data_IF_959858097264
#
_entry.id   IF_959858097264
#
_cell.length_a   1.000
_cell.length_b   1.000
_cell.length_c   1.000
_cell.angle_alpha   90.00
_cell.angle_beta   90.00
_cell.angle_gamma   90.00
#
_symmetry.space_group_name_H-M   'P 1'
#
loop_
_entity.id
_entity.type
_entity.pdbx_description
1 polymer ?
#
# COMPACT_ATOMS: atom_id res chain seq x y z
N UNK A 1 6.52 10.66 -17.06
CA UNK A 1 5.23 10.26 -16.49
C UNK A 1 5.32 9.78 -14.71
N UNK A 2 4.46 10.88 -13.95
CA UNK A 2 4.73 10.80 -12.66
C UNK A 2 4.46 9.64 -12.19
N UNK A 3 4.77 9.30 -10.61
CA UNK A 3 4.51 8.04 -10.04
C UNK A 3 4.90 8.35 -8.54
N UNK A 4 3.42 8.11 -7.77
CA UNK A 4 3.63 8.60 -6.40
C UNK A 4 3.97 7.29 -5.18
N UNK A 5 4.89 8.29 -4.65
CA UNK A 5 5.33 6.95 -3.53
C UNK A 5 4.85 7.43 -2.74
N UNK A 6 3.87 6.23 -1.60
CA UNK A 6 3.51 6.13 -0.23
C UNK A 6 3.75 5.32 0.73
N UNK A 7 4.71 5.66 1.81
CA UNK A 7 5.25 4.92 2.46
C UNK A 7 4.38 4.64 3.72
N UNK A 8 4.33 3.38 4.09
CA UNK A 8 3.77 3.18 5.33
C UNK A 8 4.41 2.06 6.60
N UNK A 9 3.81 2.34 7.43
CA UNK A 9 4.94 1.50 8.50
C UNK A 9 4.55 0.07 8.58
N UNK A 10 3.01 -0.44 7.98
CA UNK A 10 3.17 -2.03 7.93
C UNK A 10 1.87 -2.20 6.48
N UNK A 11 2.17 -3.28 6.19
CA UNK A 11 1.11 -4.26 4.38
C UNK A 11 -0.08 -3.52 4.93
N UNK A 12 -0.57 -2.73 4.19
CA UNK A 12 -2.25 -2.11 4.68
C UNK A 12 -2.89 -3.24 4.04
N UNK A 13 -3.08 -4.58 4.47
CA UNK A 13 -3.98 -5.56 3.97
C UNK A 13 -3.85 -6.85 5.19
N UNK A 14 -4.77 -7.40 6.01
CA UNK A 14 -6.38 -6.91 5.20
C UNK A 14 -6.86 -5.05 5.72
N UNK A 15 -7.77 -4.63 5.18
CA UNK A 15 -7.89 -3.36 6.35
C UNK A 15 -8.94 -3.34 6.85
N UNK A 16 -8.53 -3.96 8.35
CA UNK A 16 -8.90 -4.45 9.20
C UNK A 16 -9.41 -3.61 10.45
N UNK A 17 -7.83 -2.69 10.41
CA UNK A 17 -8.34 -2.11 11.77
C UNK A 17 -7.64 -0.30 11.46
N UNK A 18 -8.21 0.35 12.44
CA UNK A 18 -6.96 1.31 12.50
C UNK A 18 -6.54 2.15 11.06
N UNK A 19 -5.45 2.96 11.11
CA UNK A 19 -4.81 3.78 10.46
C UNK A 19 -4.62 2.86 8.80
N UNK A 20 -4.62 1.28 9.50
CA UNK A 20 -4.44 0.61 7.79
C UNK A 20 -5.65 0.53 6.92
N UNK A 21 -6.98 0.37 7.29
CA UNK A 21 -8.12 0.65 6.56
C UNK A 21 -7.77 1.94 5.74
N UNK A 22 -7.37 3.19 6.79
CA UNK A 22 -7.19 4.36 5.71
C UNK A 22 -6.56 4.69 4.78
N UNK A 23 -5.20 4.16 5.34
CA UNK A 23 -4.48 4.22 3.99
C UNK A 23 -4.74 3.26 3.26
N UNK A 24 -5.15 1.90 2.94
CA UNK A 24 -5.97 0.89 1.85
C UNK A 24 -6.63 1.73 1.01
N UNK A 25 -7.44 2.36 1.41
CA UNK A 25 -9.09 2.93 0.69
C UNK A 25 -8.58 4.44 0.50
N UNK A 26 -7.01 4.92 0.57
CA UNK A 26 -6.70 6.50 -0.05
C UNK A 26 -5.78 5.36 -1.23
N UNK A 27 -5.18 4.50 -1.29
CA UNK A 27 -4.47 3.82 -1.96
C UNK A 27 -5.65 3.25 -3.51
N UNK A 28 -6.54 2.88 -2.90
CA UNK A 28 -7.86 2.33 -3.45
C UNK A 28 -8.44 3.68 -4.52
N UNK A 29 -8.52 4.34 -3.90
CA UNK A 29 -8.92 5.61 -4.78
C UNK A 29 -7.78 6.37 -5.19
N UNK A 30 -7.26 6.64 -5.02
CA UNK A 30 -6.17 7.24 -5.66
C UNK A 30 -5.81 6.40 -7.66
N UNK A 31 -5.89 4.52 -6.78
CA UNK A 31 -5.26 4.05 -7.98
C UNK A 31 -6.62 3.84 -9.35
N UNK A 32 -8.12 4.30 -8.40
CA UNK A 32 -9.19 4.67 -9.63
C UNK A 32 -9.15 5.44 -9.99
N UNK A 33 -8.37 6.34 -9.91
CA UNK A 33 -8.13 7.95 -10.31
C UNK A 33 -6.96 8.06 -11.38
N UNK A 34 -6.25 6.40 -11.42
CA UNK A 34 -5.18 6.68 -12.65
C UNK A 34 -4.11 7.02 -11.96
N UNK A 35 -3.68 6.85 -10.66
CA UNK A 35 -2.46 7.48 -9.84
C UNK A 35 -1.91 6.32 -10.31
N UNK A 36 -0.28 6.18 -10.99
CA UNK A 36 0.41 5.11 -10.02
C UNK A 36 1.20 5.07 -8.97
N UNK A 37 1.10 4.16 -8.51
CA UNK A 37 1.54 4.18 -7.30
C UNK A 37 2.71 3.23 -6.95
N UNK A 38 3.59 3.66 -6.18
CA UNK A 38 4.84 2.53 -5.39
C UNK A 38 4.19 2.82 -3.81
N UNK A 39 3.86 1.40 -3.30
CA UNK A 39 4.31 1.22 -1.68
C UNK A 39 5.17 1.48 -1.22
N UNK A 40 5.90 1.87 -0.16
CA UNK A 40 7.13 1.15 0.50
C UNK A 40 6.48 0.89 1.91
N UNK A 41 6.88 -0.41 2.51
CA UNK A 41 6.50 -0.86 3.78
C UNK A 41 7.59 -1.89 4.34
N UNK A 42 7.01 -1.88 5.84
CA UNK A 42 8.03 -2.75 6.48
C UNK A 42 7.43 -4.26 6.11
N UNK A 43 8.08 -5.40 6.33
CA UNK A 43 7.49 -6.84 6.87
C UNK A 43 7.62 -6.87 8.21
N UNK A 44 6.61 -6.79 9.01
CA UNK A 44 6.24 -7.00 10.54
C UNK A 44 5.72 -8.15 10.62
N UNK A 45 4.34 -8.07 11.33
CA UNK A 45 3.41 -8.95 11.68
C UNK A 45 2.42 -9.00 11.22
N UNK A 46 2.63 -8.38 9.15
CA UNK A 46 1.23 -8.58 8.22
C UNK A 46 2.22 -8.59 7.30
N UNK A 47 2.05 -10.03 6.83
CA UNK A 47 2.74 -10.67 5.35
C UNK A 47 2.33 -9.78 4.36
N UNK A 48 2.98 -10.58 3.12
CA UNK A 48 2.86 -9.57 1.71
C UNK A 48 1.33 -10.38 1.30
N UNK A 49 0.52 -9.43 0.97
CA UNK A 49 -0.52 -9.29 0.32
C UNK A 49 -0.86 -9.33 -1.15
N UNK A 50 -0.43 -10.70 -1.98
CA UNK A 50 -0.98 -10.02 -3.69
C UNK A 50 -1.92 -9.19 -3.76
N UNK A 51 -2.81 -9.28 -3.79
CA UNK A 51 -4.16 -8.33 -4.16
C UNK A 51 -3.84 -7.11 -3.92
N UNK A 52 -2.90 -6.41 -2.73
CA UNK A 52 -2.42 -5.19 -3.84
C UNK A 52 -1.66 -5.43 -4.56
N UNK A 53 -1.37 -5.53 -5.33
CA UNK A 53 -0.27 -5.80 -6.82
C UNK A 53 -1.36 -5.23 -7.81
N UNK A 54 -2.81 -5.80 -7.37
CA UNK A 54 -3.74 -5.33 -8.03
C UNK A 54 -3.92 -3.66 -8.49
N UNK A 55 -3.55 -3.08 -6.97
CA UNK A 55 -3.60 -1.66 -7.16
C UNK A 55 -2.33 -0.86 -7.22
N UNK A 56 -1.17 -1.29 -7.20
CA UNK A 56 -0.32 -0.79 -6.37
C UNK A 56 1.58 -1.68 -7.25
N UNK A 57 2.47 -0.84 -7.20
CA UNK A 57 3.83 -1.94 -6.74
C UNK A 57 4.36 -1.78 -5.38
N UNK A 58 4.84 -2.87 -5.23
CA UNK A 58 5.27 -3.35 -3.91
C UNK A 58 7.11 -2.60 -3.72
N UNK A 59 7.32 -2.08 -2.75
CA UNK A 59 8.44 -2.05 -2.68
C UNK A 59 9.18 -2.55 -1.01
N UNK A 60 9.72 -3.48 -0.61
CA UNK A 60 9.56 -3.75 0.93
C UNK A 60 11.28 -3.05 1.62
N UNK A 61 10.79 -2.20 2.40
CA UNK A 61 11.65 -1.64 3.59
C UNK A 61 12.33 -2.76 3.98
N UNK A 62 13.90 -2.33 4.26
CA UNK A 62 14.24 -3.47 5.25
C UNK A 62 14.12 -3.32 6.42
N UNK A 63 13.82 -4.25 7.30
CA UNK A 63 14.19 -4.08 8.92
C UNK A 63 14.87 -3.76 9.89
#
# INVERSE_FOLDING_TARGET
MLTLHVIALNIPYPPNYGGVIDIYYKLLALHRLGVRLILHCYEYERPRAPELERILAMRMLPS
#
